data_IF_270182641463
#
_entry.id   IF_270182641463
#
_cell.length_a   1.000
_cell.length_b   1.000
_cell.length_c   1.000
_cell.angle_alpha   90.00
_cell.angle_beta   90.00
_cell.angle_gamma   90.00
#
_symmetry.space_group_name_H-M   'P 1'
#
loop_
_entity.id
_entity.type
_entity.pdbx_description
1 polymer ?
#
# COMPACT_ATOMS: atom_id res chain seq x y z
N UNK A 1 -10.64 8.34 34.01
CA UNK A 1 -11.38 6.83 33.10
C UNK A 1 -11.67 7.97 31.94
N UNK A 2 -12.60 9.03 31.95
CA UNK A 2 -13.13 9.69 30.20
C UNK A 2 -11.90 10.33 29.67
N UNK A 3 -10.84 11.12 30.44
CA UNK A 3 -9.38 11.57 29.68
C UNK A 3 -8.70 10.58 27.93
N UNK A 4 -8.43 9.22 29.43
CA UNK A 4 -8.21 7.76 28.15
C UNK A 4 -9.22 7.68 27.18
N UNK A 5 -10.34 8.02 27.53
CA UNK A 5 -11.46 7.62 26.35
C UNK A 5 -11.35 8.52 25.34
N UNK A 6 -11.33 9.71 25.16
CA UNK A 6 -10.81 11.11 24.69
C UNK A 6 -9.61 10.62 23.85
N UNK A 7 -8.76 10.00 24.39
CA UNK A 7 -7.41 10.48 24.22
C UNK A 7 -7.49 9.25 22.32
N UNK A 8 -8.13 7.95 23.47
CA UNK A 8 -8.47 6.96 22.27
C UNK A 8 -9.34 7.80 20.83
N UNK A 9 -10.12 8.21 21.21
CA UNK A 9 -11.15 8.37 20.01
C UNK A 9 -10.49 9.22 19.09
N UNK A 10 -9.41 9.89 19.56
CA UNK A 10 -8.91 11.18 18.46
C UNK A 10 -8.16 10.12 18.16
N UNK A 11 -7.25 9.24 18.00
CA UNK A 11 -6.21 8.49 17.93
C UNK A 11 -6.98 7.60 16.69
N UNK A 12 -8.26 7.20 17.04
CA UNK A 12 -9.06 6.58 15.77
C UNK A 12 -9.30 7.23 14.70
N UNK A 13 -9.85 8.02 15.20
CA UNK A 13 -10.50 9.46 13.96
C UNK A 13 -9.03 9.66 13.10
N UNK A 14 -7.92 10.52 14.18
CA UNK A 14 -6.71 10.38 13.30
C UNK A 14 -6.34 9.17 12.53
N UNK A 15 -5.62 7.55 12.82
CA UNK A 15 -5.67 6.58 12.32
C UNK A 15 -6.54 6.84 11.02
N UNK A 16 -8.17 6.59 11.01
CA UNK A 16 -9.07 6.58 10.04
C UNK A 16 -8.89 7.50 8.86
N UNK A 17 -8.89 9.32 9.22
CA UNK A 17 -8.35 9.73 8.25
C UNK A 17 -6.93 10.01 7.33
N UNK A 18 -5.96 9.17 8.35
CA UNK A 18 -4.71 9.22 7.14
C UNK A 18 -4.50 7.94 6.85
N UNK A 19 -5.54 7.33 6.69
CA UNK A 19 -5.19 5.64 6.35
C UNK A 19 -5.78 5.22 5.07
N UNK A 20 -7.42 5.64 4.97
CA UNK A 20 -8.37 5.99 4.37
C UNK A 20 -7.87 5.90 2.85
N UNK A 21 -6.79 5.77 2.44
CA UNK A 21 -6.06 6.11 0.82
C UNK A 21 -5.41 5.15 1.16
N UNK A 22 -5.38 3.89 1.83
CA UNK A 22 -3.88 2.72 1.54
C UNK A 22 -4.73 1.59 0.71
N UNK A 23 -5.84 1.34 1.28
CA UNK A 23 -6.99 0.34 0.20
C UNK A 23 -6.33 1.00 -1.31
N UNK A 24 -7.14 2.09 -1.95
CA UNK A 24 -6.74 2.42 -3.10
C UNK A 24 -5.44 2.65 -3.23
N UNK A 25 -4.44 2.89 -2.71
CA UNK A 25 -2.96 2.97 -3.28
C UNK A 25 -2.58 1.52 -3.81
N UNK A 26 -2.76 0.40 -2.60
CA UNK A 26 -3.21 -0.96 -3.18
C UNK A 26 -3.30 -1.32 -4.01
N UNK A 27 -4.12 -1.02 -4.23
CA UNK A 27 -5.66 -1.68 -5.63
C UNK A 27 -4.38 -1.00 -7.01
N UNK A 28 -4.52 0.50 -6.70
CA UNK A 28 -3.32 1.14 -7.82
C UNK A 28 -2.40 0.69 -8.09
N UNK A 29 -1.46 0.53 -6.69
CA UNK A 29 -0.18 -0.31 -7.15
C UNK A 29 -0.43 -1.65 -7.71
N UNK A 30 -0.87 -2.74 -7.52
CA UNK A 30 -1.62 -4.15 -8.25
C UNK A 30 -1.59 -3.85 -9.31
N UNK A 31 -2.34 -2.94 -10.16
CA UNK A 31 -2.65 -2.45 -11.30
C UNK A 31 -1.53 -2.20 -12.25
N UNK A 32 -0.69 -1.56 -11.78
CA UNK A 32 1.05 -1.37 -12.27
C UNK A 32 1.54 -2.44 -12.04
N UNK A 33 1.85 -3.32 -11.03
CA UNK A 33 2.28 -4.19 -11.07
C UNK A 33 1.80 -5.50 -12.09
N UNK A 34 0.21 -5.86 -12.31
CA UNK A 34 0.26 -6.73 -13.35
C UNK A 34 0.39 -6.17 -14.84
N UNK A 35 0.65 -4.89 -15.38
CA UNK A 35 0.94 -4.26 -15.90
C UNK A 35 2.47 -4.31 -16.58
N UNK A 36 3.21 -4.77 -15.71
CA UNK A 36 4.89 -5.14 -15.62
C UNK A 36 4.97 -6.83 -15.50
N UNK A 37 4.28 -7.28 -15.10
CA UNK A 37 3.98 -8.89 -15.13
C UNK A 37 3.56 -9.22 -16.76
N UNK A 38 2.32 -8.61 -17.24
CA UNK A 38 2.18 -8.76 -18.38
C UNK A 38 3.39 -8.42 -19.57
N UNK A 39 3.63 -7.29 -19.45
CA UNK A 39 5.04 -7.34 -20.46
C UNK A 39 5.70 -7.76 -20.10
N UNK A 40 6.61 -8.18 -18.97
CA UNK A 40 7.60 -9.58 -18.80
C UNK A 40 7.13 -10.70 -19.64
N UNK A 41 5.82 -10.74 -19.54
CA UNK A 41 5.51 -12.43 -20.29
C UNK A 41 5.46 -12.10 -22.14
N UNK A 42 5.58 -10.86 -22.40
CA UNK A 42 5.62 -10.69 -23.84
C UNK A 42 6.90 -10.22 -24.50
N UNK A 43 7.75 -9.11 -23.73
CA UNK A 43 9.04 -8.87 -23.62
C UNK A 43 10.20 -9.29 -22.94
N UNK A 44 11.11 -8.71 -22.94
CA UNK A 44 12.41 -9.15 -22.25
C UNK A 44 12.23 -7.82 -21.09
N UNK A 45 11.99 -7.44 -19.83
CA UNK A 45 12.01 -6.45 -18.99
C UNK A 45 13.64 -5.81 -19.22
N UNK A 46 13.56 -4.42 -19.46
CA UNK A 46 15.06 -3.56 -19.17
C UNK A 46 15.14 -3.80 -17.71
N UNK A 47 16.57 -3.68 -17.38
CA UNK A 47 16.86 -3.11 -16.17
C UNK A 47 16.05 -2.08 -14.91
N UNK A 48 16.08 -1.01 -15.99
CA UNK A 48 15.02 -0.29 -15.16
C UNK A 48 13.56 -0.39 -14.99
N UNK A 49 12.49 -1.49 -15.85
CA UNK A 49 11.86 -1.77 -15.20
C UNK A 49 11.77 -3.13 -13.85
N UNK A 50 12.95 -3.98 -14.07
CA UNK A 50 12.71 -4.83 -13.26
C UNK A 50 13.13 -4.42 -11.59
N UNK A 51 13.75 -3.18 -11.94
CA UNK A 51 13.91 -2.06 -10.30
C UNK A 51 12.64 -1.51 -10.21
N UNK A 52 12.08 -0.75 -11.03
CA UNK A 52 10.28 -0.34 -10.80
C UNK A 52 9.67 -1.55 -10.02
N UNK A 53 9.57 -2.70 -10.93
CA UNK A 53 8.78 -3.97 -10.51
C UNK A 53 8.89 -4.56 -9.20
N UNK A 54 10.51 -4.33 -8.84
CA UNK A 54 10.84 -4.58 -7.41
C UNK A 54 10.62 -3.41 -6.24
N UNK A 55 10.37 -2.37 -6.62
CA UNK A 55 10.09 -1.41 -6.15
C UNK A 55 8.61 -1.05 -5.81
N UNK A 56 7.40 -1.39 -6.82
CA UNK A 56 6.00 -1.64 -6.18
C UNK A 56 6.05 -3.01 -5.74
N UNK A 57 6.47 -4.02 -6.05
CA UNK A 57 6.38 -5.14 -4.78
C UNK A 57 6.87 -4.83 -3.72
N UNK A 58 7.78 -4.58 -3.25
CA UNK A 58 7.88 -3.43 -2.02
C UNK A 58 7.14 -2.66 -1.09
N UNK A 59 6.26 -2.00 -1.97
CA UNK A 59 5.99 -0.70 -1.63
C UNK A 59 4.10 -1.66 -1.41
N UNK A 60 4.00 -2.38 -2.19
CA UNK A 60 2.73 -3.13 -2.24
C UNK A 60 2.89 -3.84 -0.63
N UNK A 61 3.91 -4.55 -0.57
CA UNK A 61 4.05 -5.59 0.58
C UNK A 61 4.25 -4.11 2.03
N UNK A 62 4.68 -3.16 1.95
CA UNK A 62 4.76 -2.44 3.36
C UNK A 62 3.76 -1.98 3.28
N UNK A 63 2.42 -1.11 2.81
CA UNK A 63 1.36 -0.97 2.36
C UNK A 63 0.70 -1.61 2.87
N UNK A 64 0.19 -3.38 2.77
CA UNK A 64 -0.12 -4.36 3.50
C UNK A 64 -0.21 -4.75 4.66
N UNK A 65 0.98 -4.53 4.85
CA UNK A 65 1.50 -4.98 6.23
C UNK A 65 1.05 -3.52 7.19
N UNK A 66 1.12 -2.58 7.27
CA UNK A 66 0.50 -1.39 7.26
C UNK A 66 -0.49 -1.29 7.75
N UNK A 67 -1.98 -1.79 6.34
CA UNK A 67 -3.34 -1.63 6.42
C UNK A 67 -3.74 -2.79 7.38
N UNK A 68 -3.43 -3.86 7.51
CA UNK A 68 -3.47 -5.09 8.14
C UNK A 68 -3.10 -4.67 9.99
N UNK A 69 -1.76 -3.62 10.07
CA UNK A 69 -1.78 -3.64 11.77
C UNK A 69 -2.83 -2.42 12.03
N UNK A 70 -3.59 -1.52 10.80
CA UNK A 70 -4.76 -0.78 11.28
C UNK A 70 -5.79 -0.66 10.86
N UNK A 71 -6.06 -1.96 10.42
CA UNK A 71 -7.40 -2.49 10.20
C UNK A 71 -7.92 -3.79 10.78
#
# INVERSE_FOLDING_TARGET
KEKLKMIKLALKDWHTAHTQNLPSRIEYLKGQLSALDQKGEEENLSEAKLVELHGVTSDIHSLSRLNASIC
#
